data_IF_222596389395
#
_entry.id   IF_222596389395
#
_cell.length_a   1.000
_cell.length_b   1.000
_cell.length_c   1.000
_cell.angle_alpha   90.00
_cell.angle_beta   90.00
_cell.angle_gamma   90.00
#
_symmetry.space_group_name_H-M   'P 1'
#
loop_
_entity.id
_entity.type
_entity.pdbx_description
1 polymer ?
#
# COMPACT_ATOMS: atom_id res chain seq x y z
N UNK A 1 31.34 -4.56 -12.72
CA UNK A 1 30.21 -6.49 -11.92
C UNK A 1 30.50 -5.41 -10.56
N UNK A 2 29.29 -4.52 -10.42
CA UNK A 2 28.79 -4.41 -8.87
C UNK A 2 27.78 -4.83 -8.52
N UNK A 3 28.12 -4.97 -6.61
CA UNK A 3 27.19 -5.94 -5.82
C UNK A 3 26.14 -4.76 -5.40
N UNK A 4 25.00 -5.14 -5.20
CA UNK A 4 24.16 -3.93 -4.53
C UNK A 4 22.94 -4.81 -4.41
N UNK A 5 22.45 -4.17 -2.79
CA UNK A 5 21.80 -4.96 -1.77
C UNK A 5 19.99 -4.43 -2.03
N UNK A 6 19.15 -5.16 -1.54
CA UNK A 6 17.79 -4.46 -1.73
C UNK A 6 17.48 -5.02 0.04
N UNK A 7 16.56 -3.66 0.51
CA UNK A 7 16.01 -4.25 1.53
C UNK A 7 14.97 -3.19 1.70
N UNK A 8 13.84 -4.44 1.63
CA UNK A 8 12.61 -3.69 2.21
C UNK A 8 11.83 -3.39 3.90
N UNK A 9 12.20 -2.28 4.37
CA UNK A 9 11.75 -1.81 5.63
C UNK A 9 10.03 -2.19 5.78
N UNK A 10 9.90 -3.10 5.99
CA UNK A 10 8.54 -3.70 6.55
C UNK A 10 8.37 -3.45 7.94
N UNK A 11 6.83 -3.02 8.50
CA UNK A 11 7.00 -2.85 9.88
C UNK A 11 7.38 -4.02 11.01
N UNK A 12 7.35 -5.24 10.83
CA UNK A 12 7.60 -6.11 11.48
C UNK A 12 8.86 -7.15 11.02
N UNK A 13 9.40 -6.35 10.05
CA UNK A 13 10.95 -7.01 10.21
C UNK A 13 12.01 -6.35 10.39
N UNK A 14 12.72 -6.96 11.83
CA UNK A 14 13.59 -6.64 12.77
C UNK A 14 14.68 -7.15 12.15
N UNK A 15 15.15 -7.82 11.22
CA UNK A 15 16.38 -8.30 10.81
C UNK A 15 16.92 -7.12 10.46
N UNK A 16 16.59 -6.40 9.82
CA UNK A 16 17.07 -4.99 8.71
C UNK A 16 18.42 -4.57 8.80
N UNK A 17 18.97 -4.47 10.15
CA UNK A 17 20.40 -3.92 10.79
C UNK A 17 21.28 -4.99 10.32
N UNK A 18 20.82 -5.84 11.05
CA UNK A 18 22.11 -7.34 10.54
C UNK A 18 21.91 -7.78 9.17
N UNK A 19 20.59 -7.23 8.03
CA UNK A 19 21.07 -7.99 6.84
C UNK A 19 21.76 -7.13 5.87
N UNK A 20 21.90 -5.38 6.65
CA UNK A 20 22.36 -4.56 6.05
C UNK A 20 23.70 -4.56 6.07
N UNK A 21 24.13 -5.24 7.36
CA UNK A 21 25.61 -5.39 7.84
C UNK A 21 26.29 -6.52 7.18
N UNK A 22 25.61 -7.57 7.25
CA UNK A 22 26.13 -8.86 6.07
C UNK A 22 25.96 -8.23 4.86
N UNK A 23 25.11 -7.25 4.00
CA UNK A 23 25.60 -7.30 2.38
C UNK A 23 26.85 -6.40 2.40
N UNK A 24 26.92 -5.28 3.76
CA UNK A 24 28.27 -4.64 3.52
C UNK A 24 29.34 -5.64 3.67
N UNK A 25 29.54 -6.46 5.02
CA UNK A 25 30.04 -7.63 4.83
C UNK A 25 30.83 -8.45 3.51
N UNK A 26 29.66 -8.69 2.96
CA UNK A 26 29.53 -9.23 1.63
C UNK A 26 30.37 -8.65 0.66
N UNK A 27 30.47 -7.47 0.47
CA UNK A 27 31.09 -6.06 -0.15
C UNK A 27 29.85 -5.41 -1.37
N UNK A 28 28.87 -5.40 -0.97
CA UNK A 28 28.05 -4.76 -2.01
C UNK A 28 28.17 -2.86 -1.74
N UNK A 29 28.26 -2.47 -2.86
CA UNK A 29 29.10 -1.37 -3.13
C UNK A 29 27.80 -0.33 -2.60
N UNK A 30 26.22 -0.57 -2.16
CA UNK A 30 25.40 0.13 -2.30
C UNK A 30 24.32 -1.22 -1.55
N UNK A 31 23.70 -0.28 -0.90
CA UNK A 31 22.25 -1.07 0.08
C UNK A 31 21.04 -0.14 -0.10
N UNK A 32 19.87 -0.79 -0.85
CA UNK A 32 19.05 0.21 -1.24
C UNK A 32 17.98 0.03 -0.54
N UNK A 33 17.61 0.73 0.52
CA UNK A 33 16.12 0.86 1.42
C UNK A 33 14.99 0.91 0.82
N UNK A 34 14.03 0.86 0.70
CA UNK A 34 12.86 0.83 0.33
C UNK A 34 12.04 1.11 1.98
N UNK A 35 10.91 2.32 1.87
CA UNK A 35 10.55 2.16 2.70
C UNK A 35 8.95 1.69 2.66
N UNK A 36 8.17 1.80 4.05
CA UNK A 36 6.84 1.20 4.10
C UNK A 36 5.88 1.91 3.23
N UNK A 37 6.35 3.22 3.44
CA UNK A 37 5.12 4.22 2.07
C UNK A 37 5.48 3.76 0.67
N UNK A 38 6.51 3.66 0.51
CA UNK A 38 6.53 2.64 -1.29
C UNK A 38 6.06 1.80 -1.04
N UNK A 39 5.61 0.67 -0.44
CA UNK A 39 5.33 -0.89 -0.81
C UNK A 39 4.34 -0.68 -1.87
N UNK A 40 3.22 0.08 -2.65
CA UNK A 40 2.52 -0.35 -3.33
C UNK A 40 3.26 0.43 -4.79
N UNK A 41 4.50 1.09 -5.24
CA UNK A 41 4.98 1.50 -6.26
C UNK A 41 6.19 0.87 -6.29
N UNK A 42 7.25 0.63 -5.03
CA UNK A 42 8.67 0.22 -5.04
C UNK A 42 9.38 0.80 -6.15
N UNK A 43 9.26 2.12 -5.95
CA UNK A 43 10.09 2.94 -6.80
C UNK A 43 11.51 2.73 -6.90
N UNK A 44 11.94 2.62 -5.83
CA UNK A 44 13.81 2.30 -5.78
C UNK A 44 13.99 0.80 -6.26
N UNK A 45 13.19 -0.13 -5.90
CA UNK A 45 13.06 -1.85 -6.40
C UNK A 45 13.09 -1.65 -7.91
N UNK A 46 12.49 -1.15 -8.36
CA UNK A 46 12.11 -0.85 -10.20
C UNK A 46 13.49 -0.09 -10.84
N UNK A 47 14.06 1.34 -10.18
CA UNK A 47 14.93 1.60 -10.82
C UNK A 47 16.18 0.59 -10.56
N UNK A 48 16.59 -0.09 -9.59
CA UNK A 48 17.25 -1.02 -9.04
C UNK A 48 17.69 -1.69 -10.26
N UNK A 49 16.30 -2.56 -10.28
CA UNK A 49 16.37 -3.90 -11.18
C UNK A 49 16.52 -3.15 -12.57
N UNK A 50 15.89 -2.14 -13.23
CA UNK A 50 16.27 -1.52 -14.70
C UNK A 50 17.72 -1.01 -14.91
N UNK A 51 18.22 -1.15 -13.86
CA UNK A 51 19.86 -0.78 -13.45
C UNK A 51 20.32 -1.57 -13.87
N UNK A 52 20.46 -3.09 -13.40
CA UNK A 52 21.35 -3.66 -13.63
C UNK A 52 21.94 -4.00 -14.65
N UNK A 53 23.33 -4.37 -14.97
CA UNK A 53 23.72 -4.96 -15.74
C UNK A 53 24.51 -6.30 -15.62
N UNK A 54 25.34 -6.81 -17.18
CA UNK A 54 25.40 -7.90 -17.22
C UNK A 54 26.66 -8.39 -16.06
N UNK A 55 26.77 -9.52 -15.33
CA UNK A 55 27.71 -9.60 -14.37
C UNK A 55 27.47 -9.15 -13.10
N UNK A 56 26.55 -8.15 -12.92
CA UNK A 56 26.46 -7.82 -11.25
C UNK A 56 25.49 -8.92 -10.43
N UNK A 57 25.61 -8.52 -9.72
CA UNK A 57 25.35 -9.29 -8.20
C UNK A 57 24.55 -8.91 -7.48
N UNK A 58 22.71 -9.29 -7.08
CA UNK A 58 22.07 -8.75 -6.31
C UNK A 58 21.74 -9.41 -5.19
N UNK A 59 21.45 -8.45 -3.99
CA UNK A 59 21.29 -9.41 -2.71
C UNK A 59 20.16 -8.69 -2.21
N UNK A 60 19.16 -9.32 -2.09
CA UNK A 60 18.14 -9.44 -1.04
C UNK A 60 18.04 -10.23 -0.04
N UNK A 61 17.29 -9.27 0.92
CA UNK A 61 17.00 -10.33 2.86
C UNK A 61 16.19 -11.83 2.54
N UNK A 62 15.08 -11.69 1.59
CA UNK A 62 14.27 -12.98 1.44
C UNK A 62 13.60 -12.13 0.39
N UNK A 63 13.41 -13.06 -0.76
CA UNK A 63 12.19 -13.13 -2.26
C UNK A 63 10.89 -12.59 -1.38
N UNK A 64 10.35 -12.84 -0.36
CA UNK A 64 9.09 -12.39 -0.19
C UNK A 64 9.18 -10.77 0.37
N UNK A 65 10.44 -10.19 1.15
CA UNK A 65 10.92 -8.99 0.66
C UNK A 65 11.03 -8.04 -0.39
N UNK A 66 11.54 -8.37 -1.21
CA UNK A 66 11.72 -8.08 -2.29
C UNK A 66 10.76 -8.34 -3.88
N UNK A 67 10.09 -9.19 -3.46
CA UNK A 67 9.07 -9.44 -4.82
C UNK A 67 7.55 -9.38 -4.00
N UNK A 68 6.91 -9.80 -4.88
CA UNK A 68 5.18 -9.35 -4.78
C UNK A 68 4.23 -10.65 -5.23
N UNK A 69 5.27 -11.33 -5.56
CA UNK A 69 4.69 -13.05 -5.18
C UNK A 69 5.49 -13.55 -6.62
N UNK A 70 5.18 -15.31 -7.09
CA UNK A 70 5.57 -15.91 -8.04
C UNK A 70 5.98 -15.55 -9.39
N UNK A 71 4.57 -14.63 -9.99
CA UNK A 71 4.81 -13.99 -11.45
C UNK A 71 6.50 -12.96 -11.43
N UNK A 72 6.33 -12.19 -10.07
CA UNK A 72 6.66 -11.62 -10.11
C UNK A 72 8.54 -11.80 -10.23
N UNK A 73 8.59 -12.55 -9.28
CA UNK A 73 9.89 -13.94 -8.99
C UNK A 73 10.55 -14.41 -10.44
N UNK A 74 9.51 -14.82 -10.62
CA UNK A 74 9.40 -15.63 -12.52
C UNK A 74 9.90 -14.74 -13.50
N UNK A 75 9.37 -13.18 -13.50
CA UNK A 75 10.04 -12.41 -14.34
C UNK A 75 11.26 -11.71 -13.89
N UNK A 76 11.62 -11.69 -12.46
CA UNK A 76 12.79 -11.34 -11.89
C UNK A 76 14.14 -12.15 -12.63
N UNK A 77 13.69 -13.43 -12.44
CA UNK A 77 14.83 -15.03 -12.64
C UNK A 77 15.03 -14.90 -14.18
N UNK A 78 13.96 -14.64 -14.96
CA UNK A 78 14.35 -14.09 -16.38
C UNK A 78 15.52 -13.46 -16.69
N UNK A 79 14.79 -11.97 -16.33
CA UNK A 79 15.46 -10.51 -16.46
C UNK A 79 17.14 -11.15 -15.70
N UNK A 80 17.31 -11.33 -14.95
CA UNK A 80 18.60 -11.65 -14.05
C UNK A 80 19.59 -13.22 -14.84
N UNK A 81 18.67 -13.90 -15.55
CA UNK A 81 19.06 -14.75 -16.42
C UNK A 81 19.74 -14.44 -17.45
N UNK A 82 18.92 -13.49 -18.39
CA UNK A 82 19.46 -13.03 -19.79
C UNK A 82 20.67 -11.40 -19.36
N UNK A 83 20.71 -11.23 -18.18
CA UNK A 83 21.24 -10.11 -18.25
C UNK A 83 22.44 -10.89 -17.41
N UNK A 84 22.99 -12.29 -17.31
CA UNK A 84 23.88 -12.63 -16.45
C UNK A 84 24.12 -12.52 -14.82
N UNK A 85 23.23 -11.98 -14.36
CA UNK A 85 23.26 -11.55 -12.94
C UNK A 85 23.14 -12.46 -11.82
N UNK A 86 24.20 -12.50 -10.89
CA UNK A 86 23.49 -13.59 -10.07
C UNK A 86 22.88 -12.82 -9.04
N UNK A 87 22.06 -13.64 -8.58
CA UNK A 87 20.89 -13.63 -7.10
C UNK A 87 21.26 -14.11 -5.85
N UNK A 88 21.09 -13.81 -4.88
CA UNK A 88 21.69 -14.42 -3.47
C UNK A 88 20.03 -13.50 -2.50
N UNK A 89 19.64 -14.44 -2.33
CA UNK A 89 18.34 -14.47 -1.12
C UNK A 89 19.41 -14.97 0.42
N UNK A 90 18.99 -13.64 1.20
CA UNK A 90 20.09 -14.47 2.66
C UNK A 90 19.51 -15.21 3.07
N UNK A 91 17.80 -15.06 3.52
CA UNK A 91 16.91 -15.85 4.60
C UNK A 91 16.64 -17.09 3.85
N UNK A 92 16.53 -16.89 2.24
CA UNK A 92 16.18 -18.57 1.72
C UNK A 92 17.08 -19.55 1.39
N UNK A 93 18.48 -18.42 1.60
CA UNK A 93 19.39 -19.35 1.92
C UNK A 93 20.32 -19.97 -0.07
N UNK A 94 19.52 -18.86 -0.79
CA UNK A 94 19.59 -19.24 -2.48
C UNK A 94 20.71 -18.41 -2.70
N UNK A 95 21.70 -19.06 -3.73
CA UNK A 95 22.39 -18.59 -4.71
C UNK A 95 22.47 -18.96 -5.72
N UNK A 96 22.20 -18.15 -6.68
CA UNK A 96 22.46 -18.74 -8.14
C UNK A 96 23.88 -19.24 -9.01
N UNK A 97 24.40 -19.10 -8.54
CA UNK A 97 25.70 -19.80 -8.25
C UNK A 97 26.57 -20.93 -7.41
N UNK A 98 25.39 -21.35 -6.29
CA UNK A 98 25.77 -21.95 -5.62
C UNK A 98 26.83 -21.98 -4.83
N UNK A 99 27.51 -20.94 -4.61
CA UNK A 99 28.48 -20.82 -3.61
C UNK A 99 28.96 -20.57 -2.32
N UNK A 100 27.52 -20.12 -2.18
CA UNK A 100 27.58 -19.39 -1.04
C UNK A 100 26.78 -20.06 0.34
N UNK A 101 25.49 -20.98 0.12
CA UNK A 101 24.97 -22.03 0.26
C UNK A 101 24.93 -23.20 -0.30
N UNK A 102 26.16 -23.70 -0.29
CA UNK A 102 26.46 -25.17 -0.79
C UNK A 102 25.09 -26.75 -0.65
N UNK A 103 24.79 -26.24 0.30
CA UNK A 103 23.67 -27.13 1.35
C UNK A 103 22.04 -26.70 0.76
N UNK A 104 22.05 -25.62 -0.10
CA UNK A 104 20.66 -25.81 -0.42
C UNK A 104 20.59 -26.92 -1.40
N UNK A 105 18.63 -27.60 -1.19
CA UNK A 105 18.37 -28.36 -2.26
C UNK A 105 17.26 -27.93 -2.81
N UNK A 106 16.99 -28.96 -3.83
CA UNK A 106 15.61 -28.08 -4.61
C UNK A 106 14.92 -28.47 -3.62
N UNK A 107 14.50 -29.09 -2.75
CA UNK A 107 13.10 -29.21 -1.82
C UNK A 107 13.11 -27.98 -1.29
N UNK A 108 14.30 -27.18 -0.52
CA UNK A 108 14.40 -25.77 0.00
C UNK A 108 13.51 -25.00 -1.16
N UNK A 109 14.07 -25.09 -2.66
CA UNK A 109 13.68 -23.98 -3.63
C UNK A 109 12.36 -23.82 -3.86
N UNK A 110 12.06 -25.15 -3.63
CA UNK A 110 10.34 -26.02 -3.99
C UNK A 110 9.42 -24.99 -2.83
N UNK A 111 9.94 -25.12 -1.79
CA UNK A 111 9.11 -24.68 -0.37
C UNK A 111 9.21 -23.49 -0.25
N UNK A 112 10.35 -22.63 -0.36
CA UNK A 112 10.32 -20.70 -0.61
C UNK A 112 9.48 -20.75 -1.07
N UNK A 113 9.29 -20.97 -2.98
CA UNK A 113 8.54 -20.90 -3.55
C UNK A 113 6.80 -21.53 -3.45
N UNK A 114 6.34 -22.54 -2.85
CA UNK A 114 5.38 -22.20 -2.20
C UNK A 114 5.09 -21.56 -1.22
N UNK A 115 5.74 -20.89 -0.22
CA UNK A 115 5.54 -20.39 0.70
C UNK A 115 5.45 -18.71 0.56
N UNK A 116 6.03 -18.48 -0.37
CA UNK A 116 6.60 -17.09 -1.57
C UNK A 116 4.85 -15.99 -1.51
N UNK A 117 3.41 -16.72 -1.60
CA UNK A 117 2.65 -15.82 -1.65
C UNK A 117 2.16 -15.21 -0.62
N UNK A 118 2.19 -16.48 0.50
CA UNK A 118 1.45 -16.31 2.01
C UNK A 118 2.32 -15.25 2.71
N UNK A 119 3.81 -15.00 2.40
CA UNK A 119 4.66 -14.21 3.02
C UNK A 119 4.93 -12.86 2.51
N UNK A 120 4.56 -12.63 1.16
CA UNK A 120 4.01 -11.41 0.40
C UNK A 120 2.53 -11.29 1.17
N UNK A 121 1.61 -12.02 1.13
CA UNK A 121 0.03 -11.39 1.85
C UNK A 121 0.54 -10.50 2.93
N UNK A 122 1.89 -11.67 4.27
CA UNK A 122 1.89 -10.75 5.39
C UNK A 122 1.85 -10.21 5.74
N UNK A 123 3.07 -9.22 4.66
CA UNK A 123 3.81 -8.56 4.43
C UNK A 123 3.18 -6.87 4.04
N UNK A 124 2.30 -7.34 3.27
CA UNK A 124 1.42 -6.46 2.26
C UNK A 124 0.49 -6.15 3.32
N UNK A 125 -0.23 -7.12 4.49
CA UNK A 125 -1.11 -6.84 5.42
C UNK A 125 -0.53 -5.56 6.31
N UNK A 126 0.47 -5.65 6.83
CA UNK A 126 1.27 -5.36 7.64
C UNK A 126 1.84 -4.18 7.45
N UNK A 127 2.00 -3.73 6.26
CA UNK A 127 2.09 -2.55 5.86
C UNK A 127 1.35 -1.96 5.60
N UNK A 128 0.03 -1.97 5.12
CA UNK A 128 -1.26 -1.47 4.70
C UNK A 128 -1.74 -0.83 6.22
N UNK A 129 -1.31 -1.37 7.37
CA UNK A 129 -2.08 -1.42 8.35
C UNK A 129 -1.02 -0.01 9.13
N UNK A 130 0.08 0.04 8.88
CA UNK A 130 0.87 0.77 9.05
C UNK A 130 0.74 2.14 8.39
N UNK A 131 0.46 2.16 6.98
CA UNK A 131 0.04 3.14 6.39
C UNK A 131 -1.54 3.82 6.86
N UNK A 132 -2.24 3.13 6.92
CA UNK A 132 -3.37 3.43 7.76
C UNK A 132 -3.23 4.28 9.03
N UNK A 133 -2.93 3.64 9.93
CA UNK A 133 -2.28 4.33 11.09
C UNK A 133 -1.94 5.59 11.02
N UNK A 134 -1.00 5.93 9.88
CA UNK A 134 0.02 6.92 9.72
C UNK A 134 -0.80 8.15 9.15
N UNK A 135 -1.91 7.81 8.79
CA UNK A 135 -2.53 8.95 7.66
C UNK A 135 -3.79 8.69 8.78
N UNK A 136 -4.01 8.40 9.82
CA UNK A 136 -4.87 8.37 10.58
C UNK A 136 -4.17 9.69 12.30
N UNK A 137 -3.02 9.50 11.83
CA UNK A 137 -1.90 10.18 12.97
C UNK A 137 -1.89 11.60 12.27
N UNK A 138 -1.85 11.52 10.25
CA UNK A 138 -1.32 12.62 9.85
C UNK A 138 -2.76 13.43 9.68
N UNK A 139 -3.94 13.06 9.64
CA UNK A 139 -5.15 13.74 9.93
C UNK A 139 -4.43 15.13 11.38
N UNK A 140 -4.53 15.74 11.07
CA UNK A 140 -4.98 16.77 12.45
C UNK A 140 -5.85 16.55 12.74
N UNK A 141 -6.30 15.87 13.81
CA UNK A 141 -7.62 15.95 14.89
C UNK A 141 -7.76 17.62 14.88
N UNK A 142 -7.86 18.47 13.54
CA UNK A 142 -8.77 19.58 14.13
C UNK A 142 -9.70 19.52 15.01
N UNK A 143 -9.12 19.28 16.20
CA UNK A 143 -10.25 19.66 17.25
C UNK A 143 -10.73 20.86 16.87
N UNK A 144 -12.29 20.40 16.19
CA UNK A 144 -13.18 21.43 16.50
C UNK A 144 -13.45 20.67 17.59
N UNK A 145 -13.22 21.80 19.00
CA UNK A 145 -13.76 21.72 19.82
C UNK A 145 -15.10 21.06 20.05
N UNK A 146 -15.62 20.14 20.87
CA UNK A 146 -17.00 19.52 20.49
C UNK A 146 -17.64 20.64 20.30
N UNK A 147 -18.07 20.74 18.70
CA UNK A 147 -19.48 21.65 18.86
C UNK A 147 -20.79 20.97 19.44
N UNK A 148 -21.05 21.70 19.70
CA UNK A 148 -22.64 20.59 20.46
C UNK A 148 -22.88 20.07 19.23
N UNK A 149 -23.55 18.64 18.92
CA UNK A 149 -24.28 18.19 17.75
C UNK A 149 -25.03 18.53 16.98
N UNK A 150 -26.07 19.46 18.22
CA UNK A 150 -26.92 21.00 17.48
C UNK A 150 -26.30 21.62 16.77
N UNK A 151 -25.16 22.30 17.59
CA UNK A 151 -24.56 23.87 16.46
C UNK A 151 -23.97 23.11 15.16
N UNK A 152 -23.55 22.02 14.99
CA UNK A 152 -23.06 21.43 14.07
C UNK A 152 -24.01 21.05 12.71
N UNK A 153 -25.22 20.62 13.27
CA UNK A 153 -26.47 20.85 12.41
C UNK A 153 -27.16 21.75 12.09
N UNK A 154 -27.21 22.79 12.87
CA UNK A 154 -27.08 24.30 12.83
C UNK A 154 -26.58 24.86 11.30
N UNK A 155 -25.52 24.31 11.23
CA UNK A 155 -24.59 24.97 10.50
C UNK A 155 -24.64 24.40 9.23
N UNK A 156 -24.84 23.46 9.36
CA UNK A 156 -25.20 22.51 7.45
C UNK A 156 -26.30 23.09 7.41
N UNK A 157 -27.51 23.31 7.96
CA UNK A 157 -28.45 24.22 7.84
C UNK A 157 -28.12 25.42 7.47
N UNK A 158 -27.60 25.82 7.64
CA UNK A 158 -27.25 27.72 7.42
C UNK A 158 -26.11 27.63 5.86
N UNK A 159 -25.50 26.34 6.15
CA UNK A 159 -24.88 26.51 4.96
C UNK A 159 -25.70 26.03 3.39
N UNK A 160 -26.68 24.91 3.52
CA UNK A 160 -27.28 24.93 2.27
C UNK A 160 -28.57 25.47 2.20
N UNK A 161 -28.94 26.42 2.73
CA UNK A 161 -29.67 27.69 2.93
C UNK A 161 -29.17 28.33 2.19
N UNK A 162 -27.75 28.79 2.66
CA UNK A 162 -27.14 29.73 1.65
C UNK A 162 -26.29 29.24 0.23
N UNK A 163 -26.82 28.57 -0.63
CA UNK A 163 -26.39 27.76 -1.40
C UNK A 163 -25.05 27.44 -1.19
N UNK A 164 -24.30 26.74 -0.64
CA UNK A 164 -22.96 25.90 -0.43
C UNK A 164 -22.73 24.51 -0.82
N UNK A 165 -21.91 24.46 -1.70
CA UNK A 165 -21.50 22.73 -2.53
C UNK A 165 -21.98 21.44 -1.18
N UNK A 166 -22.03 21.00 -1.30
CA UNK A 166 -22.48 19.72 -0.92
C UNK A 166 -20.82 19.47 -0.46
N UNK A 167 -19.80 19.21 -1.04
CA UNK A 167 -17.96 19.18 -0.56
C UNK A 167 -17.84 20.56 0.29
N UNK A 168 -18.30 21.59 0.24
CA UNK A 168 -17.88 22.55 1.28
C UNK A 168 -18.31 22.27 2.27
N UNK A 169 -19.88 21.61 2.32
CA UNK A 169 -20.62 21.64 3.68
C UNK A 169 -20.19 20.19 4.45
N UNK A 170 -19.68 19.07 3.78
CA UNK A 170 -19.07 18.07 4.21
C UNK A 170 -17.54 18.68 4.81
N UNK A 171 -16.70 19.41 4.12
CA UNK A 171 -15.76 19.91 4.70
C UNK A 171 -15.83 20.72 5.93
N UNK A 172 -16.73 21.32 6.37
CA UNK A 172 -17.26 22.22 7.57
C UNK A 172 -17.62 21.63 8.60
N UNK A 173 -18.48 20.45 8.13
CA UNK A 173 -19.18 19.62 9.22
C UNK A 173 -18.40 18.84 9.62
N UNK A 174 -17.39 18.27 9.00
CA UNK A 174 -16.70 17.15 9.35
C UNK A 174 -17.89 15.64 9.07
N UNK A 175 -18.66 15.97 8.40
CA UNK A 175 -19.29 14.81 7.76
C UNK A 175 -19.02 14.30 6.16
N UNK A 176 -18.31 12.38 6.69
CA UNK A 176 -17.22 12.03 4.96
C UNK A 176 -18.33 11.43 4.21
N UNK A 177 -19.28 11.68 4.22
CA UNK A 177 -20.70 11.32 3.03
C UNK A 177 -21.78 12.05 2.62
N UNK A 178 -22.03 12.56 1.66
CA UNK A 178 -23.14 13.21 1.52
C UNK A 178 -24.52 12.67 1.97
N UNK A 179 -24.75 11.31 1.90
CA UNK A 179 -25.61 10.58 3.00
C UNK A 179 -26.33 11.36 4.22
N UNK A 180 -25.03 11.41 5.03
CA UNK A 180 -25.06 11.79 6.30
C UNK A 180 -25.29 13.39 6.47
N UNK A 181 -25.16 14.17 5.58
CA UNK A 181 -25.02 15.29 5.24
C UNK A 181 -27.00 15.49 4.88
N UNK A 182 -27.37 14.88 3.63
CA UNK A 182 -28.72 14.36 3.44
C UNK A 182 -29.59 14.41 4.65
N UNK A 183 -29.27 13.07 5.69
CA UNK A 183 -29.62 12.73 6.76
C UNK A 183 -30.35 13.86 7.62
N UNK A 184 -28.93 14.93 7.91
CA UNK A 184 -29.15 15.81 8.68
C UNK A 184 -30.27 16.59 8.43
N UNK A 185 -30.06 17.24 6.75
CA UNK A 185 -31.47 18.46 6.12
C UNK A 185 -32.46 17.72 6.54
N UNK A 186 -32.95 16.15 6.05
CA UNK A 186 -34.20 16.00 5.84
C UNK A 186 -34.89 15.97 7.67
N UNK A 187 -34.28 15.69 8.62
CA UNK A 187 -34.42 15.68 9.99
C UNK A 187 -35.14 16.88 10.10
N UNK A 188 -34.52 18.31 10.01
CA UNK A 188 -34.40 19.30 9.79
C UNK A 188 -35.51 20.23 9.11
N UNK A 189 -36.28 19.39 8.41
CA UNK A 189 -37.65 19.41 7.48
C UNK A 189 -37.12 20.09 6.23
N UNK A 190 -35.36 20.62 5.79
CA UNK A 190 -34.90 21.37 4.70
C UNK A 190 -35.50 20.60 3.58
N UNK A 191 -36.57 21.35 2.80
CA UNK A 191 -36.72 20.98 1.40
C UNK A 191 -35.70 20.67 0.46
N UNK A 192 -35.24 19.60 -0.16
CA UNK A 192 -33.77 19.39 -0.44
C UNK A 192 -34.09 19.80 -2.59
N UNK A 193 -33.52 20.97 -2.62
CA UNK A 193 -33.39 21.58 -4.05
C UNK A 193 -32.96 20.33 -5.15
N UNK A 194 -33.39 19.59 -5.40
CA UNK A 194 -33.32 18.12 -6.08
C UNK A 194 -33.64 18.90 -7.69
N UNK A 195 -32.46 19.17 -7.97
CA UNK A 195 -32.51 19.86 -9.65
C UNK A 195 -33.18 19.41 -10.08
N UNK A 196 -33.80 19.36 -11.98
CA UNK A 196 -34.38 18.48 -12.86
C UNK A 196 -33.93 17.00 -12.82
N UNK A 197 -33.10 16.60 -12.54
CA UNK A 197 -32.66 15.31 -12.45
C UNK A 197 -33.03 14.22 -11.57
N UNK A 198 -34.54 14.06 -12.03
CA UNK A 198 -34.76 12.78 -11.76
C UNK A 198 -34.33 11.60 -11.49
N UNK A 199 -33.65 11.26 -10.82
CA UNK A 199 -32.75 9.91 -11.04
C UNK A 199 -33.72 8.69 -11.02
N UNK A 200 -33.16 7.73 -10.66
CA UNK A 200 -33.95 6.55 -10.59
C UNK A 200 -34.69 5.73 -9.43
N UNK A 201 -34.22 6.55 -8.32
CA UNK A 201 -35.26 6.75 -7.28
C UNK A 201 -36.16 7.76 -7.12
N UNK A 202 -36.84 8.63 -9.02
CA UNK A 202 -38.17 8.54 -8.71
C UNK A 202 -38.89 8.08 -8.08
N UNK A 203 -40.09 8.53 -7.45
CA UNK A 203 -41.44 7.80 -6.79
C UNK A 203 -41.85 6.66 -7.89
N UNK A 204 -41.98 5.36 -7.59
CA UNK A 204 -42.77 4.82 -8.58
C UNK A 204 -43.98 5.38 -8.89
N UNK A 205 -44.19 5.86 -9.97
CA UNK A 205 -45.99 5.93 -10.02
C UNK A 205 -47.23 4.65 -9.42
N UNK A 206 -48.13 4.79 -8.41
CA UNK A 206 -48.97 4.07 -8.15
C UNK A 206 -49.34 2.91 -9.43
N UNK A 207 -49.23 1.81 -9.72
CA UNK A 207 -49.68 1.39 -10.74
C UNK A 207 -51.79 1.07 -9.83
N UNK A 208 -51.84 2.28 -11.17
CA UNK A 208 -53.25 2.18 -11.33
C UNK A 208 -53.60 0.88 -12.03
N UNK A 209 -55.02 0.12 -10.86
CA UNK A 209 -55.06 -1.15 -10.66
C UNK A 209 -56.49 -1.77 -12.06
N UNK A 210 -55.78 -2.58 -12.56
CA UNK A 210 -56.73 -3.57 -13.29
C UNK A 210 -57.15 -4.57 -12.74
#
# INVERSE_FOLDING_TARGET
MAKVGYIFKADRYDGFEADKEWMQKYGCVQVIEELVENEALRPRWKQLVANLERGDEIVVSKFSNALRGSRELSAFIELCRIKVVRIISIHDRIDSWGKLFPETTAANVLEMFGALPEEVAVLRYSSAHVMNLQQKAKVPKKTMKAMDKADRENTIVDMYANGHSFEDIMAVSGYNSRSSVFNVLNRHGVKLNRGKFKGPLGKRKPKDGQ
#
